data_IF_337087062529
#
_entry.id   IF_337087062529
#
_cell.length_a   1.000
_cell.length_b   1.000
_cell.length_c   1.000
_cell.angle_alpha   90.00
_cell.angle_beta   90.00
_cell.angle_gamma   90.00
#
_symmetry.space_group_name_H-M   'P 1'
#
loop_
_entity.id
_entity.type
_entity.pdbx_description
1 polymer ?
2 non-polymer ?
3 water ?
#
# COMPACT_ATOMS: atom_id res chain seq x y z
N UNK A 8 7.82 -28.64 3.08
CA UNK A 8 7.24 -27.77 2.03
C UNK A 8 7.66 -28.28 0.66
N UNK A 9 6.90 -29.24 0.12
CA UNK A 9 7.23 -29.86 -1.16
C UNK A 9 5.94 -30.34 -1.80
N UNK A 10 6.00 -30.57 -3.11
CA UNK A 10 4.80 -30.79 -3.91
C UNK A 10 4.97 -32.03 -4.76
N UNK A 11 3.95 -32.90 -4.74
CA UNK A 11 3.99 -34.13 -5.52
C UNK A 11 3.60 -33.89 -6.98
N UNK A 12 2.68 -32.97 -7.22
CA UNK A 12 2.27 -32.56 -8.57
C UNK A 12 2.56 -31.07 -8.69
N UNK A 13 2.89 -30.62 -9.91
CA UNK A 13 3.26 -29.22 -10.09
C UNK A 13 2.06 -28.32 -9.80
N UNK A 14 2.17 -27.38 -8.87
CA UNK A 14 1.08 -26.44 -8.63
C UNK A 14 1.04 -25.25 -9.57
N UNK A 15 1.97 -25.16 -10.51
CA UNK A 15 2.05 -24.05 -11.46
C UNK A 15 1.70 -24.59 -12.84
N UNK A 16 0.62 -24.06 -13.43
CA UNK A 16 0.18 -24.54 -14.73
C UNK A 16 0.97 -23.87 -15.85
N UNK A 17 0.88 -24.47 -17.04
CA UNK A 17 1.71 -24.04 -18.17
C UNK A 17 1.42 -22.60 -18.58
N UNK A 18 0.23 -22.12 -18.32
CA UNK A 18 -0.24 -20.86 -18.90
C UNK A 18 -0.32 -19.74 -17.87
N UNK A 19 0.51 -19.82 -16.81
CA UNK A 19 0.49 -18.76 -15.79
C UNK A 19 0.71 -17.39 -16.40
N UNK A 20 1.61 -17.29 -17.38
CA UNK A 20 1.94 -15.98 -17.90
C UNK A 20 0.77 -15.32 -18.64
N UNK A 21 0.00 -16.10 -19.39
CA UNK A 21 -1.21 -15.55 -20.03
C UNK A 21 -2.25 -15.11 -18.99
N UNK A 22 -2.40 -15.85 -17.88
CA UNK A 22 -3.37 -15.45 -16.86
C UNK A 22 -2.96 -14.17 -16.17
N UNK A 23 -1.69 -14.03 -15.83
CA UNK A 23 -1.22 -12.79 -15.22
C UNK A 23 -1.35 -11.62 -16.19
N UNK A 24 -0.96 -11.80 -17.45
CA UNK A 24 -1.08 -10.72 -18.45
C UNK A 24 -2.52 -10.27 -18.60
N UNK A 25 -3.45 -11.21 -18.55
CA UNK A 25 -4.85 -10.83 -18.73
C UNK A 25 -5.30 -9.91 -17.59
N UNK A 26 -4.95 -10.28 -16.35
CA UNK A 26 -5.30 -9.44 -15.21
C UNK A 26 -4.65 -8.07 -15.34
N UNK A 27 -3.37 -8.04 -15.71
CA UNK A 27 -2.66 -6.76 -15.76
C UNK A 27 -3.26 -5.81 -16.77
N UNK A 28 -3.65 -6.35 -17.92
CA UNK A 28 -4.08 -5.52 -19.04
C UNK A 28 -5.49 -4.98 -18.83
N UNK A 29 -6.34 -5.72 -18.13
CA UNK A 29 -7.76 -5.37 -18.06
C UNK A 29 -8.20 -4.99 -16.66
N UNK A 30 -7.24 -4.82 -15.75
CA UNK A 30 -7.44 -4.29 -14.42
C UNK A 30 -8.28 -3.06 -14.52
N UNK A 31 -9.46 -3.09 -13.90
CA UNK A 31 -10.41 -2.00 -14.10
C UNK A 31 -10.07 -0.80 -13.25
N UNK A 32 -9.38 -1.00 -12.14
CA UNK A 32 -9.03 0.06 -11.21
C UNK A 32 -7.73 -0.29 -10.52
N UNK A 33 -6.77 0.62 -10.57
CA UNK A 33 -5.52 0.39 -9.87
C UNK A 33 -5.70 0.74 -8.39
N UNK A 34 -4.95 0.08 -7.56
CA UNK A 34 -5.01 0.19 -6.11
C UNK A 34 -3.56 0.00 -5.62
N UNK A 35 -2.91 0.83 -4.88
CA UNK A 35 -1.51 0.68 -4.54
C UNK A 35 -1.30 -0.60 -3.82
N UNK A 36 -0.16 -1.23 -4.12
CA UNK A 36 0.28 -2.42 -3.43
C UNK A 36 1.74 -2.22 -2.99
N UNK A 37 2.31 -3.24 -2.33
CA UNK A 37 3.71 -3.19 -1.93
C UNK A 37 4.46 -4.38 -2.50
N UNK A 38 5.77 -4.22 -2.61
CA UNK A 38 6.72 -5.29 -2.91
C UNK A 38 7.90 -5.08 -1.97
N UNK A 39 8.61 -6.16 -1.64
CA UNK A 39 9.76 -6.04 -0.73
C UNK A 39 10.94 -5.39 -1.45
N UNK A 40 11.66 -4.52 -0.71
CA UNK A 40 12.79 -3.78 -1.25
C UNK A 40 14.13 -4.41 -0.93
N UNK A 41 14.19 -5.23 0.12
CA UNK A 41 15.48 -5.75 0.56
C UNK A 41 15.47 -7.25 0.91
N UNK A 42 14.76 -8.04 0.13
CA UNK A 42 14.87 -9.49 0.27
C UNK A 42 16.25 -9.97 -0.18
N UNK A 43 16.78 -10.95 0.54
CA UNK A 43 17.99 -11.64 0.12
C UNK A 43 17.82 -12.18 -1.29
N UNK A 44 18.87 -12.07 -2.10
CA UNK A 44 18.77 -12.37 -3.53
C UNK A 44 19.06 -13.84 -3.79
N UNK A 45 18.12 -14.67 -3.35
CA UNK A 45 18.09 -16.08 -3.67
C UNK A 45 17.08 -16.23 -4.77
N UNK A 46 17.44 -16.97 -5.82
CA UNK A 46 16.54 -17.16 -6.94
C UNK A 46 15.30 -17.95 -6.57
N UNK A 47 15.50 -19.07 -5.91
CA UNK A 47 14.40 -20.00 -5.67
C UNK A 47 13.69 -19.67 -4.36
N UNK A 48 14.43 -19.59 -3.23
CA UNK A 48 13.75 -19.18 -2.00
C UNK A 48 13.16 -17.81 -2.16
N UNK A 49 13.90 -16.93 -2.87
CA UNK A 49 13.46 -15.56 -3.08
C UNK A 49 12.20 -15.51 -3.91
N UNK A 50 12.07 -16.43 -4.86
CA UNK A 50 10.86 -16.46 -5.65
C UNK A 50 9.69 -16.82 -4.76
N UNK A 51 9.91 -17.80 -3.89
CA UNK A 51 8.83 -18.23 -3.00
C UNK A 51 8.44 -17.11 -2.06
N UNK A 52 9.43 -16.38 -1.50
CA UNK A 52 9.15 -15.28 -0.58
C UNK A 52 8.32 -14.22 -1.27
N UNK A 53 8.70 -13.87 -2.53
CA UNK A 53 7.93 -12.88 -3.26
C UNK A 53 6.53 -13.37 -3.57
N UNK A 54 6.35 -14.65 -3.89
CA UNK A 54 5.00 -15.19 -4.09
C UNK A 54 4.18 -15.24 -2.79
N UNK A 55 4.74 -15.57 -1.62
CA UNK A 55 3.97 -15.49 -0.37
C UNK A 55 3.38 -14.11 -0.21
N UNK A 56 4.24 -13.07 -0.38
CA UNK A 56 3.79 -11.69 -0.25
C UNK A 56 2.78 -11.34 -1.34
N UNK A 57 3.01 -11.74 -2.62
CA UNK A 57 2.05 -11.45 -3.69
C UNK A 57 0.71 -12.15 -3.47
N UNK A 58 0.73 -13.38 -2.97
CA UNK A 58 -0.51 -14.13 -2.78
C UNK A 58 -1.38 -13.48 -1.69
N UNK A 59 -0.77 -12.89 -0.68
CA UNK A 59 -1.56 -12.15 0.31
C UNK A 59 -2.19 -10.91 -0.36
N UNK A 60 -1.46 -10.26 -1.28
CA UNK A 60 -2.05 -9.12 -1.98
C UNK A 60 -3.23 -9.54 -2.89
N UNK A 61 -3.12 -10.71 -3.53
CA UNK A 61 -4.24 -11.15 -4.38
C UNK A 61 -5.48 -11.28 -3.56
N UNK A 62 -5.35 -11.84 -2.34
CA UNK A 62 -6.51 -11.97 -1.47
C UNK A 62 -7.00 -10.59 -1.00
N UNK A 63 -6.08 -9.70 -0.66
CA UNK A 63 -6.53 -8.35 -0.30
C UNK A 63 -7.28 -7.64 -1.44
N UNK A 64 -6.78 -7.78 -2.67
CA UNK A 64 -7.40 -7.07 -3.77
C UNK A 64 -8.82 -7.60 -4.03
N UNK A 65 -9.08 -8.88 -3.80
CA UNK A 65 -10.45 -9.39 -3.93
C UNK A 65 -11.41 -8.61 -3.01
N UNK A 66 -10.90 -8.07 -1.88
CA UNK A 66 -11.79 -7.39 -0.94
C UNK A 66 -12.06 -5.93 -1.35
N UNK A 67 -11.36 -5.41 -2.36
CA UNK A 67 -11.56 -4.04 -2.83
C UNK A 67 -11.91 -3.95 -4.32
N UNK A 68 -11.80 -5.02 -5.07
CA UNK A 68 -12.08 -4.98 -6.49
C UNK A 68 -13.56 -5.27 -6.71
N UNK A 69 -14.05 -4.85 -7.86
CA UNK A 69 -15.47 -5.07 -8.10
C UNK A 69 -15.75 -6.51 -8.50
N UNK A 70 -17.04 -6.77 -8.70
CA UNK A 70 -17.47 -8.08 -9.17
C UNK A 70 -16.72 -8.54 -10.43
N UNK A 71 -16.55 -7.66 -11.43
CA UNK A 71 -16.01 -8.07 -12.72
C UNK A 71 -14.57 -8.51 -12.63
N UNK A 72 -13.86 -8.20 -11.56
CA UNK A 72 -12.44 -8.52 -11.50
C UNK A 72 -12.21 -9.81 -10.78
N UNK A 73 -13.22 -10.38 -10.12
CA UNK A 73 -12.97 -11.51 -9.24
C UNK A 73 -12.44 -12.72 -9.98
N UNK A 74 -12.98 -12.97 -11.16
CA UNK A 74 -12.47 -14.11 -11.93
C UNK A 74 -11.02 -13.94 -12.34
N UNK A 75 -10.66 -12.73 -12.82
CA UNK A 75 -9.28 -12.46 -13.22
C UNK A 75 -8.32 -12.59 -12.05
N UNK A 76 -8.70 -12.05 -10.90
CA UNK A 76 -7.87 -12.11 -9.69
C UNK A 76 -7.73 -13.55 -9.22
N UNK A 77 -8.85 -14.28 -9.20
CA UNK A 77 -8.75 -15.67 -8.74
C UNK A 77 -7.92 -16.52 -9.67
N UNK A 78 -7.95 -16.26 -10.98
CA UNK A 78 -7.11 -17.03 -11.89
C UNK A 78 -5.64 -16.88 -11.56
N UNK A 79 -5.22 -15.70 -11.12
CA UNK A 79 -3.84 -15.54 -10.70
C UNK A 79 -3.63 -16.17 -9.32
N UNK A 80 -4.58 -15.96 -8.42
CA UNK A 80 -4.45 -16.57 -7.11
C UNK A 80 -4.23 -18.09 -7.24
N UNK A 81 -4.93 -18.76 -8.15
CA UNK A 81 -4.76 -20.20 -8.26
C UNK A 81 -3.36 -20.62 -8.68
N UNK A 82 -2.63 -19.74 -9.37
CA UNK A 82 -1.31 -20.08 -9.84
C UNK A 82 -0.29 -19.99 -8.75
N UNK A 83 -0.56 -19.21 -7.71
CA UNK A 83 0.42 -18.97 -6.65
C UNK A 83 -0.10 -19.41 -5.29
N UNK A 84 -1.33 -19.97 -5.19
CA UNK A 84 -1.92 -20.28 -3.89
C UNK A 84 -1.15 -21.39 -3.19
N UNK A 85 -0.34 -22.14 -3.95
CA UNK A 85 0.37 -23.26 -3.33
C UNK A 85 1.27 -22.84 -2.19
N UNK A 86 1.70 -21.57 -2.11
CA UNK A 86 2.55 -21.17 -1.00
C UNK A 86 1.83 -21.24 0.34
N UNK A 87 0.48 -21.27 0.33
CA UNK A 87 -0.24 -21.28 1.59
C UNK A 87 -0.18 -22.64 2.24
N UNK A 88 0.30 -23.63 1.50
CA UNK A 88 0.36 -25.00 2.05
C UNK A 88 1.60 -25.20 2.92
N UNK A 89 2.59 -24.31 2.83
CA UNK A 89 3.80 -24.36 3.61
C UNK A 89 3.75 -23.39 4.78
N UNK A 90 4.52 -23.69 5.82
CA UNK A 90 4.45 -22.94 7.06
C UNK A 90 5.45 -21.81 7.02
N UNK A 91 5.28 -20.93 6.03
CA UNK A 91 6.11 -19.74 5.99
C UNK A 91 5.95 -18.94 7.28
N UNK A 92 7.07 -18.45 7.78
CA UNK A 92 7.13 -17.75 9.06
C UNK A 92 6.92 -16.25 8.88
N UNK A 93 6.52 -15.57 9.93
CA UNK A 93 6.31 -14.11 9.83
C UNK A 93 7.57 -13.38 9.37
N UNK A 94 7.45 -12.37 8.52
CA UNK A 94 8.63 -11.70 8.00
C UNK A 94 9.46 -11.11 9.11
N UNK A 95 10.79 -11.08 8.95
CA UNK A 95 11.65 -10.46 9.95
C UNK A 95 11.52 -8.93 9.97
N UNK A 96 11.92 -8.34 11.09
CA UNK A 96 11.78 -6.89 11.21
C UNK A 96 12.61 -6.10 10.19
N UNK A 97 13.74 -6.68 9.73
CA UNK A 97 14.59 -6.04 8.76
C UNK A 97 13.88 -5.81 7.42
N UNK A 98 12.80 -6.53 7.13
CA UNK A 98 12.22 -6.49 5.78
C UNK A 98 11.51 -5.17 5.55
N UNK A 99 11.81 -4.52 4.45
CA UNK A 99 11.25 -3.23 4.06
C UNK A 99 10.54 -3.36 2.71
N UNK A 100 9.68 -2.38 2.42
CA UNK A 100 8.80 -2.41 1.26
C UNK A 100 8.71 -1.07 0.57
N UNK A 101 8.44 -1.14 -0.71
CA UNK A 101 8.15 0.03 -1.52
C UNK A 101 6.70 -0.07 -1.96
N UNK A 102 6.05 1.10 -2.11
CA UNK A 102 4.71 1.15 -2.70
C UNK A 102 4.86 1.12 -4.21
N UNK A 103 4.04 0.32 -4.87
CA UNK A 103 4.09 0.23 -6.32
C UNK A 103 2.67 -0.07 -6.86
N UNK A 104 2.60 -0.31 -8.14
CA UNK A 104 1.31 -0.54 -8.76
C UNK A 104 1.12 -2.02 -9.02
N UNK A 105 -0.13 -2.39 -9.27
CA UNK A 105 -0.43 -3.82 -9.46
C UNK A 105 0.31 -4.40 -10.63
N UNK A 106 0.47 -3.62 -11.69
CA UNK A 106 1.18 -4.09 -12.88
C UNK A 106 2.59 -4.55 -12.52
N UNK A 107 3.27 -3.77 -11.69
CA UNK A 107 4.63 -4.15 -11.31
C UNK A 107 4.64 -5.40 -10.45
N UNK A 108 3.74 -5.48 -9.47
CA UNK A 108 3.58 -6.69 -8.67
C UNK A 108 3.34 -7.90 -9.55
N UNK A 109 2.48 -7.76 -10.56
CA UNK A 109 2.17 -8.89 -11.45
C UNK A 109 3.38 -9.27 -12.33
N UNK A 110 4.13 -8.30 -12.83
CA UNK A 110 5.31 -8.64 -13.60
C UNK A 110 6.30 -9.39 -12.73
N UNK A 111 6.53 -8.90 -11.51
CA UNK A 111 7.40 -9.64 -10.59
C UNK A 111 6.93 -11.06 -10.34
N UNK A 112 5.61 -11.24 -10.17
CA UNK A 112 5.04 -12.56 -9.92
C UNK A 112 5.30 -13.49 -11.08
N UNK A 113 5.08 -13.01 -12.30
CA UNK A 113 5.32 -13.84 -13.47
C UNK A 113 6.78 -14.26 -13.52
N UNK A 114 7.68 -13.34 -13.20
CA UNK A 114 9.10 -13.65 -13.25
C UNK A 114 9.50 -14.71 -12.22
N UNK A 115 8.87 -14.70 -11.03
CA UNK A 115 9.17 -15.73 -10.06
C UNK A 115 8.68 -17.08 -10.56
N UNK A 116 7.51 -17.11 -11.19
CA UNK A 116 7.00 -18.39 -11.61
C UNK A 116 7.85 -18.99 -12.73
N UNK A 117 8.40 -18.17 -13.62
CA UNK A 117 9.30 -18.71 -14.67
C UNK A 117 10.51 -19.37 -14.02
N UNK A 118 11.05 -18.71 -13.01
CA UNK A 118 12.19 -19.28 -12.28
C UNK A 118 11.88 -20.57 -11.54
N UNK A 119 10.73 -20.63 -10.89
CA UNK A 119 10.36 -21.74 -10.03
C UNK A 119 9.77 -22.95 -10.76
N UNK A 120 9.18 -22.76 -11.93
CA UNK A 120 8.39 -23.85 -12.51
C UNK A 120 9.17 -25.17 -12.69
N UNK A 121 10.39 -25.17 -13.18
CA UNK A 121 11.12 -26.44 -13.28
C UNK A 121 11.52 -27.04 -11.97
N UNK A 122 11.52 -26.26 -10.88
CA UNK A 122 11.99 -26.74 -9.61
C UNK A 122 10.90 -27.18 -8.66
N UNK A 123 9.66 -26.75 -8.87
CA UNK A 123 8.63 -26.80 -7.84
C UNK A 123 8.25 -28.19 -7.41
N UNK A 124 8.31 -29.20 -8.29
CA UNK A 124 7.90 -30.55 -7.86
C UNK A 124 9.06 -31.40 -7.41
N UNK A 125 10.25 -30.99 -7.75
CA UNK A 125 11.43 -31.73 -7.37
C UNK A 125 11.93 -31.40 -6.00
N UNK A 126 11.82 -30.16 -5.51
CA UNK A 126 12.62 -29.77 -4.36
C UNK A 126 11.84 -29.74 -3.03
N UNK A 127 12.58 -30.02 -1.95
CA UNK A 127 12.18 -29.70 -0.59
C UNK A 127 12.49 -28.22 -0.40
N UNK A 128 11.47 -27.41 -0.09
CA UNK A 128 11.67 -25.97 0.11
C UNK A 128 11.53 -25.57 1.57
N UNK A 129 11.61 -26.51 2.51
CA UNK A 129 11.57 -26.15 3.93
C UNK A 129 12.64 -25.14 4.29
N UNK A 130 13.79 -25.15 3.60
CA UNK A 130 14.85 -24.17 3.85
C UNK A 130 14.45 -22.72 3.59
N UNK A 131 13.29 -22.52 2.95
CA UNK A 131 12.82 -21.20 2.55
C UNK A 131 11.79 -20.63 3.54
N UNK A 132 11.43 -21.34 4.61
CA UNK A 132 10.25 -20.90 5.36
C UNK A 132 10.49 -19.56 6.06
N UNK A 133 11.72 -19.25 6.37
CA UNK A 133 12.06 -17.94 6.94
C UNK A 133 12.57 -17.05 5.83
N UNK A 134 11.86 -15.90 5.67
CA UNK A 134 12.29 -14.84 4.78
C UNK A 134 13.56 -14.21 5.33
N UNK A 135 14.43 -13.83 4.41
CA UNK A 135 15.76 -13.29 4.71
C UNK A 135 15.97 -11.95 4.06
N UNK A 136 16.71 -11.03 4.70
CA UNK A 136 16.98 -9.71 4.12
C UNK A 136 18.40 -9.64 3.57
N UNK A 137 18.59 -8.71 2.64
CA UNK A 137 19.94 -8.47 2.10
C UNK A 137 20.78 -7.73 3.12
N UNK A 138 22.13 -7.82 3.01
CA UNK A 138 23.04 -7.30 4.03
C UNK A 138 22.77 -5.84 4.42
N UNK B 1 -8.31 29.44 -2.90
CA UNK B 1 -7.80 29.04 -4.24
C UNK B 1 -6.55 28.18 -4.14
N UNK B 2 -5.95 27.86 -5.29
CA UNK B 2 -4.79 27.01 -5.31
C UNK B 2 -3.56 27.77 -4.82
N UNK B 3 -2.55 27.03 -4.41
CA UNK B 3 -1.25 27.58 -4.03
C UNK B 3 -0.13 26.91 -4.81
N UNK B 4 -0.40 26.56 -6.06
CA UNK B 4 0.48 25.69 -6.85
C UNK B 4 1.70 26.43 -7.38
N UNK B 5 1.59 27.74 -7.58
CA UNK B 5 2.73 28.49 -8.09
C UNK B 5 3.35 29.36 -7.05
N UNK B 6 2.64 29.64 -5.98
CA UNK B 6 3.09 30.50 -4.91
C UNK B 6 3.45 29.69 -3.69
N UNK B 7 3.75 30.41 -2.61
CA UNK B 7 4.06 29.75 -1.35
C UNK B 7 2.93 28.87 -0.87
N UNK B 8 3.29 27.79 -0.17
CA UNK B 8 2.31 26.86 0.40
C UNK B 8 1.99 27.42 1.77
N UNK B 9 0.97 28.26 1.84
CA UNK B 9 0.54 28.84 3.10
C UNK B 9 -0.95 29.15 2.96
N UNK B 10 -1.62 29.31 4.09
CA UNK B 10 -3.08 29.34 4.15
C UNK B 10 -3.57 30.54 4.95
N UNK B 11 -4.45 31.34 4.34
CA UNK B 11 -4.96 32.50 5.06
C UNK B 11 -6.10 32.14 5.99
N UNK B 12 -6.87 31.11 5.67
CA UNK B 12 -7.96 30.63 6.52
C UNK B 12 -7.68 29.19 6.90
N UNK B 13 -7.99 28.83 8.14
CA UNK B 13 -7.60 27.51 8.62
C UNK B 13 -8.36 26.47 7.82
N UNK B 14 -7.69 25.53 7.15
CA UNK B 14 -8.38 24.41 6.48
C UNK B 14 -8.77 23.28 7.38
N UNK B 15 -8.38 23.33 8.65
CA UNK B 15 -8.65 22.28 9.63
C UNK B 15 -9.68 22.82 10.60
N UNK B 16 -10.85 22.18 10.63
CA UNK B 16 -11.93 22.64 11.51
C UNK B 16 -11.75 22.08 12.91
N UNK B 17 -12.51 22.63 13.87
CA UNK B 17 -12.39 22.23 15.28
C UNK B 17 -12.70 20.75 15.50
N UNK B 18 -13.56 20.17 14.68
CA UNK B 18 -14.11 18.85 14.94
C UNK B 18 -13.50 17.76 14.07
N UNK B 19 -12.24 17.94 13.63
CA UNK B 19 -11.60 16.89 12.83
C UNK B 19 -11.58 15.57 13.56
N UNK B 20 -11.32 15.57 14.88
CA UNK B 20 -11.19 14.28 15.56
C UNK B 20 -12.50 13.47 15.56
N UNK B 21 -13.63 14.14 15.81
CA UNK B 21 -14.93 13.49 15.73
C UNK B 21 -15.19 12.94 14.32
N UNK B 22 -14.84 13.70 13.28
CA UNK B 22 -15.07 13.20 11.91
C UNK B 22 -14.25 11.95 11.65
N UNK B 23 -13.01 11.94 12.10
CA UNK B 23 -12.19 10.78 11.82
C UNK B 23 -12.64 9.57 12.62
N UNK B 24 -13.01 9.80 13.89
CA UNK B 24 -13.46 8.70 14.70
C UNK B 24 -14.75 8.12 14.14
N UNK B 25 -15.66 8.97 13.62
CA UNK B 25 -16.88 8.44 13.04
C UNK B 25 -16.60 7.52 11.84
N UNK B 26 -15.73 7.94 10.91
CA UNK B 26 -15.42 7.06 9.79
C UNK B 26 -14.84 5.74 10.29
N UNK B 27 -13.92 5.80 11.25
CA UNK B 27 -13.27 4.58 11.72
C UNK B 27 -14.26 3.63 12.39
N UNK B 28 -15.21 4.18 13.15
CA UNK B 28 -16.20 3.35 13.82
C UNK B 28 -17.20 2.70 12.87
N UNK B 29 -17.62 3.36 11.79
CA UNK B 29 -18.66 2.83 10.90
C UNK B 29 -18.13 2.11 9.65
N UNK B 30 -16.83 2.05 9.44
CA UNK B 30 -16.32 1.41 8.23
C UNK B 30 -16.81 -0.03 8.17
N UNK B 31 -17.21 -0.44 6.96
CA UNK B 31 -17.81 -1.73 6.73
C UNK B 31 -16.77 -2.84 6.68
N UNK B 32 -15.53 -2.50 6.41
CA UNK B 32 -14.41 -3.43 6.30
C UNK B 32 -13.14 -2.63 6.48
N UNK B 33 -12.05 -3.31 6.86
CA UNK B 33 -10.80 -2.61 7.22
C UNK B 33 -9.82 -2.63 6.05
N UNK B 34 -10.08 -1.74 5.10
CA UNK B 34 -9.40 -1.65 3.82
C UNK B 34 -7.87 -1.64 3.96
N UNK B 35 -7.13 -2.31 3.07
CA UNK B 35 -5.67 -2.37 3.20
C UNK B 35 -5.06 -1.12 2.59
N UNK B 36 -4.20 -0.45 3.37
CA UNK B 36 -3.54 0.79 2.93
C UNK B 36 -2.08 0.75 3.34
N UNK B 37 -1.38 1.87 3.15
CA UNK B 37 0.01 1.93 3.55
C UNK B 37 0.24 3.20 4.37
N UNK B 38 1.37 3.19 5.09
CA UNK B 38 1.96 4.39 5.67
C UNK B 38 3.44 4.36 5.37
N UNK B 39 4.06 5.55 5.25
CA UNK B 39 5.50 5.63 5.10
C UNK B 39 6.17 5.22 6.42
N UNK B 40 7.27 4.50 6.29
CA UNK B 40 8.00 3.91 7.42
C UNK B 40 9.30 4.61 7.75
N UNK B 41 9.80 5.48 6.86
CA UNK B 41 11.10 6.12 7.06
C UNK B 41 11.14 7.58 6.68
N UNK B 42 10.01 8.27 6.91
CA UNK B 42 9.99 9.71 6.73
C UNK B 42 10.91 10.37 7.77
N UNK B 43 11.60 11.44 7.33
CA UNK B 43 12.40 12.27 8.23
C UNK B 43 11.52 12.77 9.36
N UNK B 44 12.03 12.71 10.60
CA UNK B 44 11.16 12.95 11.75
C UNK B 44 11.11 14.46 12.08
N UNK B 45 10.38 15.17 11.24
CA UNK B 45 9.97 16.56 11.49
C UNK B 45 8.52 16.58 11.91
N UNK B 46 8.18 17.33 12.95
CA UNK B 46 6.77 17.35 13.36
C UNK B 46 5.89 18.01 12.31
N UNK B 47 6.30 19.19 11.85
CA UNK B 47 5.39 19.99 11.03
C UNK B 47 5.47 19.51 9.57
N UNK B 48 6.65 19.61 8.93
CA UNK B 48 6.75 19.02 7.59
C UNK B 48 6.31 17.57 7.57
N UNK B 49 6.67 16.80 8.60
CA UNK B 49 6.37 15.40 8.58
C UNK B 49 4.87 15.19 8.69
N UNK B 50 4.18 16.03 9.45
CA UNK B 50 2.73 15.94 9.42
C UNK B 50 2.16 16.17 8.03
N UNK B 51 2.66 17.18 7.35
CA UNK B 51 2.13 17.45 6.00
C UNK B 51 2.42 16.28 5.10
N UNK B 52 3.62 15.71 5.21
CA UNK B 52 3.98 14.60 4.31
C UNK B 52 3.04 13.42 4.52
N UNK B 53 2.75 13.13 5.79
CA UNK B 53 1.86 12.03 6.08
C UNK B 53 0.44 12.34 5.62
N UNK B 54 -0.02 13.58 5.75
CA UNK B 54 -1.34 13.94 5.20
C UNK B 54 -1.41 13.88 3.67
N UNK B 55 -0.34 14.26 2.95
CA UNK B 55 -0.31 14.11 1.48
C UNK B 55 -0.58 12.67 1.13
N UNK B 56 0.10 11.75 1.82
CA UNK B 56 -0.09 10.36 1.52
C UNK B 56 -1.46 9.86 1.94
N UNK B 57 -1.91 10.26 3.14
CA UNK B 57 -3.23 9.87 3.60
C UNK B 57 -4.36 10.38 2.69
N UNK B 58 -4.22 11.62 2.16
CA UNK B 58 -5.25 12.24 1.35
C UNK B 58 -5.41 11.45 0.08
N UNK B 59 -4.30 10.94 -0.47
CA UNK B 59 -4.39 10.14 -1.68
C UNK B 59 -5.14 8.85 -1.40
N UNK B 60 -4.89 8.24 -0.24
CA UNK B 60 -5.64 7.04 0.13
C UNK B 60 -7.12 7.34 0.26
N UNK B 61 -7.46 8.49 0.83
CA UNK B 61 -8.88 8.78 0.99
C UNK B 61 -9.56 8.83 -0.38
N UNK B 62 -8.92 9.49 -1.35
CA UNK B 62 -9.51 9.53 -2.69
C UNK B 62 -9.60 8.15 -3.31
N UNK B 63 -8.57 7.33 -3.15
CA UNK B 63 -8.63 5.95 -3.66
C UNK B 63 -9.80 5.19 -3.03
N UNK B 64 -9.97 5.36 -1.72
CA UNK B 64 -11.00 4.57 -1.09
C UNK B 64 -12.39 4.97 -1.60
N UNK B 65 -12.58 6.22 -2.03
CA UNK B 65 -13.88 6.61 -2.54
C UNK B 65 -14.21 5.83 -3.79
N UNK B 66 -13.16 5.34 -4.47
CA UNK B 66 -13.40 4.59 -5.70
C UNK B 66 -13.67 3.11 -5.48
N UNK B 67 -13.49 2.60 -4.26
CA UNK B 67 -13.78 1.21 -3.97
C UNK B 67 -14.83 0.99 -2.87
N UNK B 68 -15.14 1.98 -2.03
CA UNK B 68 -16.13 1.84 -0.98
C UNK B 68 -17.50 2.10 -1.64
N UNK B 69 -18.52 1.60 -1.00
CA UNK B 69 -19.82 1.75 -1.61
C UNK B 69 -20.42 3.13 -1.34
N UNK B 70 -21.67 3.25 -1.76
CA UNK B 70 -22.42 4.48 -1.55
C UNK B 70 -22.40 4.90 -0.11
N UNK B 71 -22.68 3.98 0.82
CA UNK B 71 -22.96 4.40 2.18
C UNK B 71 -21.75 5.00 2.87
N UNK B 72 -20.55 4.76 2.37
CA UNK B 72 -19.35 5.29 3.00
C UNK B 72 -18.93 6.64 2.45
N UNK B 73 -19.55 7.12 1.34
CA UNK B 73 -19.01 8.30 0.67
C UNK B 73 -19.06 9.52 1.55
N UNK B 74 -20.15 9.73 2.29
CA UNK B 74 -20.21 10.93 3.11
C UNK B 74 -19.16 10.92 4.22
N UNK B 75 -18.99 9.76 4.88
CA UNK B 75 -18.02 9.64 5.98
C UNK B 75 -16.60 9.83 5.47
N UNK B 76 -16.32 9.28 4.30
CA UNK B 76 -14.99 9.42 3.69
C UNK B 76 -14.73 10.87 3.29
N UNK B 77 -15.76 11.54 2.77
CA UNK B 77 -15.54 12.91 2.29
C UNK B 77 -15.36 13.87 3.45
N UNK B 78 -15.99 13.56 4.58
CA UNK B 78 -15.83 14.38 5.77
C UNK B 78 -14.38 14.38 6.20
N UNK B 79 -13.71 13.23 6.15
CA UNK B 79 -12.28 13.20 6.45
C UNK B 79 -11.48 13.87 5.36
N UNK B 80 -11.83 13.63 4.08
CA UNK B 80 -11.11 14.25 3.00
C UNK B 80 -11.13 15.76 3.16
N UNK B 81 -12.26 16.35 3.58
CA UNK B 81 -12.31 17.80 3.68
C UNK B 81 -11.35 18.36 4.74
N UNK B 82 -10.98 17.59 5.74
CA UNK B 82 -10.06 18.10 6.75
C UNK B 82 -8.63 18.09 6.24
N UNK B 83 -8.32 17.26 5.24
CA UNK B 83 -6.94 17.09 4.80
C UNK B 83 -6.74 17.47 3.32
N UNK B 84 -7.81 17.88 2.62
CA UNK B 84 -7.72 18.16 1.18
C UNK B 84 -6.81 19.33 0.89
N UNK B 85 -6.56 20.20 1.87
CA UNK B 85 -5.78 21.41 1.61
C UNK B 85 -4.38 21.13 1.06
N UNK B 86 -3.81 19.97 1.37
CA UNK B 86 -2.47 19.67 0.93
C UNK B 86 -2.43 19.62 -0.59
N UNK B 87 -3.58 19.38 -1.23
CA UNK B 87 -3.57 19.29 -2.69
C UNK B 87 -3.41 20.64 -3.34
N UNK B 88 -3.55 21.71 -2.56
CA UNK B 88 -3.39 23.04 -3.11
C UNK B 88 -1.95 23.47 -3.25
N UNK B 89 -1.03 22.74 -2.64
CA UNK B 89 0.41 23.01 -2.70
C UNK B 89 1.13 22.09 -3.67
N UNK B 90 2.22 22.58 -4.23
CA UNK B 90 2.96 21.81 -5.21
C UNK B 90 3.91 20.79 -4.56
N UNK B 91 3.34 19.85 -3.80
CA UNK B 91 4.16 18.78 -3.23
C UNK B 91 4.78 17.96 -4.39
N UNK B 92 6.00 17.66 -4.23
CA UNK B 92 6.75 16.96 -5.25
C UNK B 92 6.65 15.45 -5.07
N UNK B 93 7.02 14.70 -6.11
CA UNK B 93 6.86 13.24 -6.02
C UNK B 93 7.76 12.66 -4.97
N UNK B 94 7.32 11.59 -4.29
CA UNK B 94 8.13 11.03 -3.21
C UNK B 94 9.44 10.53 -3.71
N UNK B 95 10.49 10.63 -2.90
CA UNK B 95 11.80 10.22 -3.38
C UNK B 95 11.93 8.71 -3.39
N UNK B 96 12.87 8.22 -4.21
CA UNK B 96 13.05 6.77 -4.32
C UNK B 96 13.47 6.11 -3.02
N UNK B 97 14.04 6.86 -2.06
CA UNK B 97 14.41 6.31 -0.78
C UNK B 97 13.21 5.90 0.08
N UNK B 98 12.00 6.40 -0.21
CA UNK B 98 10.86 6.22 0.69
C UNK B 98 10.43 4.74 0.79
N UNK B 99 10.19 4.29 2.01
CA UNK B 99 9.73 2.95 2.32
C UNK B 99 8.37 3.01 3.02
N UNK B 100 7.63 1.91 2.93
CA UNK B 100 6.26 1.84 3.41
C UNK B 100 6.03 0.55 4.19
N UNK B 101 5.01 0.59 5.05
CA UNK B 101 4.45 -0.61 5.65
C UNK B 101 2.98 -0.74 5.24
N UNK B 102 2.53 -1.96 4.96
CA UNK B 102 1.10 -2.18 4.71
C UNK B 102 0.41 -2.21 6.07
N UNK B 103 -0.71 -1.51 6.19
CA UNK B 103 -1.50 -1.54 7.40
C UNK B 103 -2.97 -1.40 7.04
N UNK B 104 -3.76 -1.08 8.02
CA UNK B 104 -5.20 -1.06 7.85
C UNK B 104 -5.71 0.38 8.01
N UNK B 105 -6.89 0.62 7.42
CA UNK B 105 -7.35 1.99 7.36
C UNK B 105 -7.53 2.54 8.77
N UNK B 106 -7.87 1.70 9.75
CA UNK B 106 -8.08 2.25 11.09
C UNK B 106 -6.79 2.89 11.63
N UNK B 107 -5.64 2.23 11.40
CA UNK B 107 -4.37 2.79 11.84
C UNK B 107 -4.02 4.07 11.09
N UNK B 108 -4.25 4.09 9.79
CA UNK B 108 -4.04 5.31 9.02
C UNK B 108 -4.87 6.45 9.54
N UNK B 109 -6.13 6.17 9.93
CA UNK B 109 -6.99 7.24 10.44
C UNK B 109 -6.49 7.77 11.76
N UNK B 110 -6.07 6.88 12.64
CA UNK B 110 -5.48 7.30 13.91
C UNK B 110 -4.26 8.19 13.67
N UNK B 111 -3.35 7.77 12.80
CA UNK B 111 -2.16 8.58 12.46
C UNK B 111 -2.58 9.93 11.93
N UNK B 112 -3.56 9.95 11.02
CA UNK B 112 -4.06 11.21 10.47
C UNK B 112 -4.55 12.17 11.54
N UNK B 113 -5.34 11.67 12.48
CA UNK B 113 -5.84 12.54 13.53
C UNK B 113 -4.69 13.14 14.32
N UNK B 114 -3.65 12.35 14.53
CA UNK B 114 -2.50 12.82 15.30
C UNK B 114 -1.75 13.90 14.57
N UNK B 115 -1.65 13.80 13.24
CA UNK B 115 -0.99 14.87 12.51
C UNK B 115 -1.82 16.15 12.61
N UNK B 116 -3.16 16.05 12.55
CA UNK B 116 -3.92 17.29 12.58
C UNK B 116 -3.78 17.98 13.92
N UNK B 117 -3.74 17.23 15.02
CA UNK B 117 -3.55 17.83 16.34
C UNK B 117 -2.27 18.60 16.40
N UNK B 118 -1.19 18.04 15.81
CA UNK B 118 0.10 18.74 15.71
C UNK B 118 0.07 19.97 14.80
N UNK B 119 -0.60 19.87 13.66
CA UNK B 119 -0.58 20.96 12.70
C UNK B 119 -1.57 22.08 13.02
N UNK B 120 -2.67 21.77 13.72
CA UNK B 120 -3.76 22.74 13.77
C UNK B 120 -3.33 24.14 14.24
N UNK B 121 -2.55 24.28 15.29
CA UNK B 121 -2.17 25.64 15.72
C UNK B 121 -1.22 26.36 14.79
N UNK B 122 -0.56 25.59 13.90
CA UNK B 122 0.47 26.10 13.02
C UNK B 122 -0.02 26.36 11.61
N UNK B 123 -1.15 25.77 11.22
CA UNK B 123 -1.53 25.66 9.82
C UNK B 123 -1.69 27.01 9.15
N UNK B 124 -2.28 27.94 9.81
CA UNK B 124 -2.40 29.17 9.05
C UNK B 124 -1.22 30.12 9.32
N UNK B 125 -0.34 29.81 10.28
CA UNK B 125 0.72 30.72 10.75
C UNK B 125 2.04 30.65 9.99
N UNK B 126 2.27 29.63 9.15
CA UNK B 126 3.58 29.39 8.58
C UNK B 126 3.55 29.34 7.06
N UNK B 127 4.71 29.60 6.48
CA UNK B 127 4.99 29.25 5.10
C UNK B 127 5.52 27.82 5.11
N UNK B 128 4.80 26.89 4.48
CA UNK B 128 5.23 25.49 4.42
C UNK B 128 5.87 25.10 3.08
N UNK B 129 6.29 26.11 2.27
CA UNK B 129 7.01 25.77 1.05
C UNK B 129 8.22 24.91 1.31
N UNK B 130 8.88 25.07 2.46
CA UNK B 130 10.04 24.20 2.78
C UNK B 130 9.72 22.71 2.84
N UNK B 131 8.45 22.33 2.96
CA UNK B 131 7.99 20.96 3.11
C UNK B 131 7.61 20.30 1.79
N UNK B 132 7.74 20.96 0.63
CA UNK B 132 7.11 20.37 -0.57
C UNK B 132 7.86 19.11 -1.03
N UNK B 133 9.16 18.98 -0.72
CA UNK B 133 9.91 17.75 -0.96
C UNK B 133 9.91 16.86 0.28
N UNK B 134 9.34 15.65 0.14
CA UNK B 134 9.37 14.65 1.18
C UNK B 134 10.81 14.19 1.36
N UNK B 135 11.15 13.95 2.62
CA UNK B 135 12.49 13.57 3.05
C UNK B 135 12.47 12.26 3.79
N UNK B 136 13.52 11.44 3.62
CA UNK B 136 13.65 10.18 4.36
C UNK B 136 14.67 10.29 5.46
N UNK B 137 14.53 9.39 6.43
CA UNK B 137 15.58 9.21 7.43
C UNK B 137 16.78 8.51 6.79
N UNK B 138 18.02 8.88 7.13
CA UNK B 138 19.13 7.97 6.77
C UNK B 138 19.11 6.68 7.59
X LIG C 1 16.33 -0.91 1.32
X LIG C 1 15.20 -0.60 2.15
X LIG C 1 16.88 0.32 0.73
X LIG C 1 17.36 -1.51 2.18
X LIG C 1 16.01 -1.77 0.22
X LIG D 1 0.40 -37.86 6.05
X LIG D 1 -0.33 -36.89 5.30
X LIG D 1 0.16 -37.66 7.49
X LIG D 1 1.83 -37.67 5.83
X LIG D 1 0.05 -39.24 5.67
X LIG E 1 4.56 -33.53 -12.45
X LIG E 1 3.91 -34.24 -13.57
X LIG E 1 4.02 -32.19 -12.37
X LIG E 1 6.02 -33.45 -12.69
X LIG E 1 4.32 -34.28 -11.19
X LIG F 1 0.71 -31.94 -3.51
X LIG F 1 1.14 -30.69 -2.90
X LIG F 1 -0.66 -32.23 -3.08
X LIG F 1 1.61 -33.02 -3.09
X LIG F 1 0.75 -31.82 -4.98
X LIG G 1 -3.45 -24.77 -4.54
X LIG G 1 -4.35 -25.93 -4.59
X LIG G 1 -4.03 -23.70 -5.37
X LIG G 1 -2.14 -25.15 -5.10
X LIG G 1 -3.28 -24.30 -3.15
#
# INVERSE_FOLDING_TARGET
GSHMTQDCSFQHSPISSDFAVKIRELSDYLDQDYPVTVASNLQDEELCGGLWRLVLAQRWMERLKTVAGSKMQGLLERVNTEIHFVTKCAFQPPPSCLRFVQTNISRLLQETSEQLVALKPWITRQNFSRCLELQCQP
GSHMTQDCSFQHSPISSDFAVKIRELSDYLDQDYPVTVASNLQDEELCGGLWRLVLAQRWMERLKTVAGSKMQGLLERVNTEIHFVTKCAFQPPPSCLRFVQTNISRLLQETSEQLVALKPWITRQNFSRCLELQCQP
SO4 S O1 O2 O3 O4
SO4 S O1 O2 O3 O4
SO4 S O1 O2 O3 O4
SO4 S O1 O2 O3 O4
SO4 S O1 O2 O3 O4
#
